data_IF_362361818982
#
_entry.id   IF_362361818982
#
_cell.length_a   1.000
_cell.length_b   1.000
_cell.length_c   1.000
_cell.angle_alpha   90.00
_cell.angle_beta   90.00
_cell.angle_gamma   90.00
#
_symmetry.space_group_name_H-M   'P 1'
#
loop_
_entity.id
_entity.type
_entity.pdbx_description
1 polymer ?
#
# COMPACT_ATOMS: atom_id res chain seq x y z
N UNK A 1 29.19 9.53 42.74
CA UNK A 1 27.94 8.74 42.91
C UNK A 1 26.86 9.86 41.96
N UNK A 2 27.67 10.91 41.27
CA UNK A 2 26.55 11.92 40.41
C UNK A 2 26.93 11.68 39.48
N UNK A 3 27.91 11.08 38.98
CA UNK A 3 27.98 10.34 37.24
C UNK A 3 27.64 8.90 36.85
N UNK A 4 27.05 8.32 37.60
CA UNK A 4 26.19 7.18 37.43
C UNK A 4 24.71 7.44 37.48
N UNK A 5 24.44 8.14 38.00
CA UNK A 5 22.82 8.55 37.48
C UNK A 5 22.16 8.52 36.15
N UNK A 6 23.09 9.50 35.23
CA UNK A 6 22.48 9.57 34.16
C UNK A 6 22.29 8.19 33.55
N UNK A 7 23.44 7.83 33.46
CA UNK A 7 23.45 6.55 32.50
C UNK A 7 22.55 5.27 33.29
N UNK A 8 22.16 4.94 34.63
CA UNK A 8 21.02 4.14 34.86
C UNK A 8 19.99 4.55 34.41
N UNK A 9 19.73 6.17 34.36
CA UNK A 9 18.72 6.85 33.82
C UNK A 9 18.00 5.89 32.53
N UNK A 10 19.08 6.21 31.84
CA UNK A 10 18.93 5.87 30.48
C UNK A 10 18.47 4.75 30.02
N UNK A 11 19.22 3.79 30.91
CA UNK A 11 19.09 2.25 30.95
C UNK A 11 18.12 2.00 31.37
N UNK A 12 17.06 2.66 32.33
CA UNK A 12 15.82 2.62 32.78
C UNK A 12 14.91 2.80 31.63
N UNK A 13 15.18 3.96 30.82
CA UNK A 13 14.23 4.68 29.90
C UNK A 13 14.21 3.86 28.41
N UNK A 14 15.34 3.12 27.75
CA UNK A 14 15.75 2.00 27.16
C UNK A 14 14.38 0.88 27.62
N UNK A 15 14.50 0.13 29.22
CA UNK A 15 14.20 -0.74 29.37
C UNK A 15 12.67 -0.81 29.65
N UNK A 16 12.35 0.48 30.02
CA UNK A 16 10.74 0.48 29.70
C UNK A 16 9.77 0.46 28.65
N UNK A 17 10.68 0.57 27.29
CA UNK A 17 10.01 1.05 26.45
C UNK A 17 10.24 -0.01 25.23
N UNK A 18 10.55 -1.59 25.40
CA UNK A 18 10.48 -2.66 24.89
C UNK A 18 10.16 -3.59 25.90
N UNK A 19 8.96 -4.04 26.32
CA UNK A 19 7.76 -4.43 25.02
C UNK A 19 6.68 -4.40 25.36
N UNK A 20 5.83 -3.30 24.67
CA UNK A 20 4.95 -3.17 24.26
C UNK A 20 4.25 -3.59 22.83
N UNK A 21 5.50 -3.96 22.03
CA UNK A 21 5.79 -4.41 20.59
C UNK A 21 5.20 -5.40 20.38
N UNK A 22 5.00 -7.04 21.02
CA UNK A 22 4.91 -8.43 20.88
C UNK A 22 3.96 -8.76 20.93
N UNK A 23 2.55 -7.67 21.86
CA UNK A 23 1.40 -8.53 21.90
C UNK A 23 0.08 -8.34 21.47
N UNK A 24 0.28 -8.12 20.10
CA UNK A 24 -0.86 -7.56 19.52
C UNK A 24 -0.59 -8.46 17.63
N UNK A 25 0.14 -9.70 17.99
CA UNK A 25 0.40 -10.40 16.78
C UNK A 25 -0.38 -11.73 16.07
N UNK A 26 -1.16 -11.81 17.06
CA UNK A 26 -2.05 -12.96 17.02
C UNK A 26 -3.69 -12.98 16.49
N UNK A 27 -3.76 -11.61 16.30
CA UNK A 27 -5.53 -11.19 16.00
C UNK A 27 -5.86 -11.06 14.17
N UNK A 28 -4.65 -10.39 13.76
CA UNK A 28 -4.91 -9.72 12.06
C UNK A 28 -4.98 -10.79 11.45
N UNK A 29 -4.58 -12.36 11.31
CA UNK A 29 -4.53 -13.09 10.45
C UNK A 29 -4.90 -13.54 9.55
N UNK A 30 -6.41 -13.33 10.11
CA UNK A 30 -7.11 -14.08 9.44
C UNK A 30 -8.40 -12.98 8.66
N UNK A 31 -7.99 -11.87 8.79
CA UNK A 31 -9.09 -10.78 8.14
C UNK A 31 -8.64 -10.49 6.88
N UNK A 32 -9.22 -10.76 5.84
CA UNK A 32 -9.71 -10.64 4.36
C UNK A 32 -8.19 -10.62 3.30
N UNK A 33 -7.91 -12.32 2.94
CA UNK A 33 -6.93 -12.45 1.94
C UNK A 33 -8.50 -12.24 0.48
N UNK A 34 -9.13 -11.62 -0.07
CA UNK A 34 -9.94 -11.47 -0.66
C UNK A 34 -9.07 -11.98 -2.08
N UNK A 35 -9.36 -12.69 -2.88
CA UNK A 35 -8.55 -12.72 -4.77
C UNK A 35 -9.72 -11.28 -4.97
N UNK A 36 -8.81 -10.20 -4.42
CA UNK A 36 -9.66 -9.01 -5.59
C UNK A 36 -9.05 -8.75 -7.10
N UNK A 37 -8.50 -10.17 -7.56
CA UNK A 37 -8.76 -9.70 -9.08
C UNK A 37 -10.35 -9.54 -9.52
N UNK A 38 -11.47 -10.53 -9.07
CA UNK A 38 -12.47 -10.59 -9.52
C UNK A 38 -13.38 -8.84 -9.07
N UNK A 39 -13.53 -8.61 -10.05
CA UNK A 39 -14.19 -6.99 -10.42
C UNK A 39 -15.44 -7.87 -9.98
N UNK A 40 -16.28 -7.06 -8.81
CA UNK A 40 -17.56 -7.63 -8.97
C UNK A 40 -18.80 -6.95 -10.43
N UNK A 41 -19.25 -8.18 -10.72
CA UNK A 41 -20.04 -8.28 -11.67
C UNK A 41 -20.31 -7.07 -12.31
N UNK A 42 -19.74 -6.12 -13.43
CA UNK A 42 -19.53 -4.80 -13.56
C UNK A 42 -20.39 -4.44 -14.93
N UNK A 43 -21.55 -3.64 -14.78
CA UNK A 43 -22.50 -2.66 -16.03
C UNK A 43 -20.34 -2.28 -17.27
N UNK A 44 -20.82 -3.03 -18.43
CA UNK A 44 -19.95 -2.98 -19.20
C UNK A 44 -19.16 -1.83 -19.24
N UNK A 45 -19.62 -0.69 -19.38
CA UNK A 45 -18.62 0.83 -19.12
C UNK A 45 -17.93 1.08 -17.87
N UNK A 46 -17.91 0.14 -16.79
CA UNK A 46 -17.37 0.53 -15.45
C UNK A 46 -15.94 -0.03 -16.03
N UNK A 47 -14.91 1.24 -15.34
CA UNK A 47 -13.23 1.28 -15.05
C UNK A 47 -13.06 0.30 -14.85
N UNK A 48 -11.76 -0.21 -15.67
CA UNK A 48 -11.25 -1.74 -14.72
C UNK A 48 -10.12 -1.23 -14.15
N UNK A 49 -10.06 -1.56 -12.82
CA UNK A 49 -8.62 -1.75 -12.04
C UNK A 49 -7.53 -1.73 -12.52
N UNK A 50 -7.78 -3.10 -13.26
CA UNK A 50 -6.50 -3.61 -13.78
C UNK A 50 -5.50 -2.65 -14.97
N UNK A 51 -6.17 -1.55 -15.66
CA UNK A 51 -5.85 -1.04 -16.74
C UNK A 51 -5.34 0.21 -16.19
N UNK A 52 -5.37 0.47 -14.68
CA UNK A 52 -4.75 2.16 -14.40
C UNK A 52 -3.76 1.73 -13.21
N UNK A 53 -3.27 0.37 -12.77
CA UNK A 53 -2.84 0.09 -11.67
C UNK A 53 -1.49 -1.07 -11.94
N UNK A 54 -0.30 -0.55 -11.25
CA UNK A 54 0.99 -1.56 -11.66
C UNK A 54 0.19 -3.21 -11.63
N UNK A 55 0.66 -4.06 -12.49
CA UNK A 55 0.71 -5.45 -12.36
C UNK A 55 1.36 -5.89 -11.02
N UNK A 56 2.27 -5.45 -10.20
CA UNK A 56 2.73 -6.07 -8.85
C UNK A 56 1.82 -5.24 -7.95
N UNK A 57 0.68 -4.61 -8.37
CA UNK A 57 -0.48 -3.99 -7.54
C UNK A 57 -1.78 -4.40 -7.71
N UNK A 58 -1.61 -5.01 -8.90
CA UNK A 58 -3.22 -5.52 -8.94
C UNK A 58 -3.64 -6.40 -7.52
N UNK A 59 -3.23 -7.16 -6.97
CA UNK A 59 -3.26 -7.35 -5.78
C UNK A 59 -2.18 -6.83 -4.43
N UNK A 60 -2.60 -6.15 -3.86
CA UNK A 60 -2.13 -5.24 -2.92
C UNK A 60 -1.55 -6.38 -1.47
N UNK A 61 -0.35 -6.27 -1.06
CA UNK A 61 -0.29 -6.97 0.32
C UNK A 61 -0.83 -6.45 1.26
N UNK A 62 -1.58 -6.70 2.08
CA UNK A 62 -2.74 -6.42 3.22
C UNK A 62 -2.15 -6.39 5.02
N UNK A 63 -1.00 -7.66 4.67
CA UNK A 63 -0.36 -7.72 6.15
C UNK A 63 0.45 -6.79 6.61
N UNK A 64 0.51 -5.23 5.69
CA UNK A 64 1.44 -4.43 6.79
C UNK A 64 0.86 -3.44 7.60
N UNK A 65 0.98 -2.98 8.48
CA UNK A 65 0.45 -2.14 9.51
C UNK A 65 1.24 -0.83 9.51
N UNK A 66 0.76 0.53 8.91
CA UNK A 66 1.39 1.77 8.41
C UNK A 66 2.06 2.08 9.95
N UNK A 67 2.17 2.32 11.10
CA UNK A 67 2.27 2.49 12.32
C UNK A 67 4.17 1.80 12.11
N UNK A 68 3.95 0.08 11.87
CA UNK A 68 5.39 -0.36 11.78
C UNK A 68 6.18 0.27 10.66
N UNK A 69 5.49 0.31 9.23
CA UNK A 69 6.12 0.57 8.20
C UNK A 69 6.65 2.21 8.20
N UNK A 70 6.33 3.20 9.04
CA UNK A 70 6.69 3.80 9.35
C UNK A 70 7.90 4.35 9.92
N UNK A 71 7.81 3.52 11.18
CA UNK A 71 8.89 3.27 12.14
C UNK A 71 10.18 2.82 11.58
N UNK A 72 10.02 1.73 10.80
CA UNK A 72 10.90 1.21 10.06
C UNK A 72 11.76 2.17 9.18
N UNK A 73 11.06 2.98 8.37
CA UNK A 73 11.53 4.33 7.65
C UNK A 73 11.94 5.38 8.26
N UNK A 74 11.69 5.55 9.42
CA UNK A 74 12.41 6.35 10.47
C UNK A 74 13.73 6.15 11.11
N UNK A 75 13.68 4.73 11.46
CA UNK A 75 14.68 3.74 11.87
C UNK A 75 15.75 3.94 10.64
N UNK A 76 14.89 3.21 9.57
CA UNK A 76 16.04 3.50 8.73
C UNK A 76 17.02 4.87 8.02
N UNK A 77 16.24 6.09 8.05
CA UNK A 77 16.69 7.36 7.52
C UNK A 77 17.62 7.45 8.82
N UNK A 78 17.85 7.59 10.14
CA UNK A 78 18.77 7.45 11.74
C UNK A 78 19.56 6.58 11.37
N UNK A 79 19.09 5.30 10.93
CA UNK A 79 20.75 4.00 10.73
C UNK A 79 21.51 4.54 8.91
N UNK A 80 20.94 5.45 8.69
CA UNK A 80 21.38 6.07 7.19
C UNK A 80 22.41 7.07 7.45
N UNK A 81 21.61 7.82 8.63
CA UNK A 81 22.54 9.42 8.32
C UNK A 81 23.57 8.90 10.19
N UNK A 82 22.97 8.06 11.18
CA UNK A 82 24.13 8.16 12.59
C UNK A 82 25.57 7.20 12.22
N UNK A 83 25.28 6.56 11.02
CA UNK A 83 26.22 5.41 10.73
C UNK A 83 26.71 5.63 8.85
N UNK A 84 27.72 6.73 8.68
CA UNK A 84 27.90 6.46 7.26
C UNK A 84 28.42 5.32 6.92
N UNK A 85 28.40 4.27 7.36
CA UNK A 85 28.79 2.73 6.74
C UNK A 85 27.48 1.46 7.29
N UNK A 86 26.44 1.75 7.62
CA UNK A 86 25.56 0.47 7.80
C UNK A 86 24.89 0.39 6.85
N UNK A 87 25.31 -0.86 5.99
CA UNK A 87 24.54 -1.37 4.70
C UNK A 87 22.82 -1.35 4.93
N UNK A 88 22.70 -1.62 6.00
CA UNK A 88 21.36 -1.51 6.93
C UNK A 88 20.13 -0.93 6.22
N UNK A 89 20.70 0.65 6.84
CA UNK A 89 19.84 1.55 6.73
C UNK A 89 18.69 1.78 5.19
N UNK A 90 19.75 1.79 3.87
CA UNK A 90 18.93 1.79 2.39
C UNK A 90 17.89 0.56 2.12
N UNK A 91 18.28 -0.09 2.26
CA UNK A 91 17.88 -1.49 1.94
C UNK A 91 15.95 -1.50 3.44
N UNK A 92 16.31 -0.85 4.49
CA UNK A 92 15.02 -0.38 5.46
C UNK A 92 14.51 0.38 4.73
N UNK A 93 14.62 1.38 4.32
CA UNK A 93 14.16 2.49 3.65
C UNK A 93 13.59 1.64 2.32
N UNK A 94 14.43 0.70 1.40
CA UNK A 94 13.19 0.45 0.29
C UNK A 94 12.18 -0.77 0.77
N UNK A 95 12.40 -1.34 2.18
CA UNK A 95 11.57 -2.20 2.67
C UNK A 95 10.51 -1.50 2.70
N UNK A 96 10.51 -0.38 3.81
CA UNK A 96 9.46 0.11 4.72
C UNK A 96 8.33 0.93 3.36
N UNK A 97 9.51 2.05 2.93
CA UNK A 97 8.54 2.37 1.10
C UNK A 97 7.95 1.39 0.36
N UNK A 98 8.19 0.21 0.36
CA UNK A 98 7.45 -0.46 -0.75
C UNK A 98 6.02 -1.33 0.11
N UNK A 99 5.79 -1.38 1.80
CA UNK A 99 5.35 -1.92 2.57
C UNK A 99 4.27 -0.36 2.37
N UNK A 100 4.56 0.66 2.40
CA UNK A 100 3.78 2.07 2.60
C UNK A 100 3.22 2.06 1.24
N UNK A 101 3.88 1.99 0.07
CA UNK A 101 3.11 1.53 -1.21
C UNK A 101 1.95 0.40 -1.16
N UNK A 102 2.00 -0.55 -0.89
CA UNK A 102 1.22 -1.36 -0.55
C UNK A 102 0.23 -1.23 0.11
N UNK A 103 -0.12 -0.87 1.39
CA UNK A 103 -0.69 0.06 2.53
C UNK A 103 -1.63 0.79 1.37
N UNK A 104 -1.17 1.81 0.68
CA UNK A 104 -0.98 2.91 -0.12
C UNK A 104 -2.16 2.65 -1.37
N UNK A 105 -1.73 1.30 -2.07
CA UNK A 105 -2.76 0.72 -3.24
C UNK A 105 -3.56 -0.05 -2.36
N UNK A 106 -3.58 -0.53 -1.35
CA UNK A 106 -5.30 -1.02 -0.65
C UNK A 106 -5.75 -0.56 -0.53
N UNK A 107 -5.94 0.85 0.10
CA UNK A 107 -6.67 1.82 0.33
C UNK A 107 -7.86 2.34 -0.62
N UNK A 108 -6.88 2.51 -1.52
CA UNK A 108 -7.07 2.97 -3.37
C UNK A 108 -8.46 1.36 -3.59
N UNK A 109 -8.01 0.50 -3.44
CA UNK A 109 -8.58 -0.30 -3.85
C UNK A 109 -9.90 -0.64 -3.06
N UNK A 110 -10.03 -0.61 -1.81
CA UNK A 110 -11.17 -0.39 -1.37
C UNK A 110 -12.22 0.79 -1.37
N UNK A 111 -11.46 1.65 -1.50
CA UNK A 111 -12.12 3.02 -2.32
C UNK A 111 -12.42 2.98 -3.38
N UNK A 112 -12.04 2.07 -4.26
CA UNK A 112 -12.61 2.16 -5.71
C UNK A 112 -13.82 0.80 -5.92
N UNK A 113 -13.78 0.07 -5.00
CA UNK A 113 -14.86 -1.54 -5.26
C UNK A 113 -16.15 -0.78 -4.76
N UNK A 114 -15.26 0.25 -3.15
CA UNK A 114 -16.84 0.88 -2.63
C UNK A 114 -17.83 1.67 -3.58
N UNK A 115 -16.98 2.24 -4.71
CA UNK A 115 -17.77 3.15 -5.66
C UNK A 115 -17.97 2.78 -6.62
N UNK A 116 -17.61 1.38 -7.05
CA UNK A 116 -18.21 0.64 -7.99
C UNK A 116 -19.26 -0.46 -7.41
N UNK A 117 -19.95 -0.59 -6.43
CA UNK A 117 -20.97 -1.35 -5.57
C UNK A 117 -22.06 -0.10 -5.44
N UNK A 118 -21.27 1.18 -5.12
CA UNK A 118 -22.09 2.36 -5.10
C UNK A 118 -22.36 2.71 -6.24
N UNK A 119 -22.04 2.70 -7.65
CA UNK A 119 -22.35 2.53 -8.68
C UNK A 119 -23.48 1.68 -9.37
N UNK A 120 -23.63 0.50 -8.55
CA UNK A 120 -24.89 0.11 -8.93
C UNK A 120 -26.32 0.22 -8.77
N UNK A 121 -26.34 1.18 -7.85
CA UNK A 121 -27.68 2.10 -7.59
C UNK A 121 -27.93 3.20 -8.22
N UNK A 122 -27.18 3.29 -8.68
CA UNK A 122 -27.75 4.60 -10.04
C UNK A 122 -28.35 4.16 -11.18
N UNK A 123 -29.26 4.51 -11.66
CA UNK A 123 -30.01 3.92 -12.50
C UNK A 123 -29.78 4.75 -14.04
N UNK A 124 -29.43 6.14 -14.02
CA UNK A 124 -28.84 7.15 -15.00
C UNK A 124 -27.42 6.76 -15.43
N UNK A 125 -27.48 6.14 -16.39
CA UNK A 125 -26.21 6.13 -17.32
C UNK A 125 -25.40 7.25 -17.01
N UNK A 126 -25.10 8.69 -17.38
CA UNK A 126 -24.83 9.55 -17.29
C UNK A 126 -24.71 10.14 -16.17
N UNK A 127 -25.05 10.22 -14.81
CA UNK A 127 -25.21 10.45 -13.46
C UNK A 127 -23.86 8.71 -13.28
N UNK A 128 -23.91 7.72 -13.55
CA UNK A 128 -23.06 7.23 -13.38
C UNK A 128 -21.66 6.84 -13.83
N UNK A 129 -21.61 7.41 -15.09
CA UNK A 129 -20.68 8.26 -15.68
C UNK A 129 -19.61 9.04 -14.61
N UNK A 130 -20.30 10.12 -14.81
CA UNK A 130 -20.05 11.21 -14.15
C UNK A 130 -19.22 10.51 -12.10
N UNK A 131 -19.84 9.47 -11.66
CA UNK A 131 -19.63 9.20 -10.77
C UNK A 131 -18.37 8.41 -11.06
N UNK A 132 -18.12 7.63 -11.77
CA UNK A 132 -16.90 6.76 -12.32
C UNK A 132 -15.58 7.79 -12.48
N UNK A 133 -15.82 8.99 -13.36
CA UNK A 133 -14.75 10.02 -13.17
C UNK A 133 -14.53 10.61 -11.94
N UNK A 134 -15.51 10.96 -11.04
CA UNK A 134 -15.35 11.33 -9.44
C UNK A 134 -14.14 10.29 -8.65
N UNK A 135 -14.75 9.12 -8.87
CA UNK A 135 -14.01 7.68 -8.04
C UNK A 135 -12.40 7.62 -8.60
N UNK A 136 -12.49 7.47 -10.12
CA UNK A 136 -10.87 8.02 -10.72
C UNK A 136 -10.23 8.68 -10.16
N UNK A 137 -10.58 10.03 -10.08
CA UNK A 137 -9.97 11.10 -9.78
C UNK A 137 -9.88 11.05 -8.38
N UNK A 138 -11.10 10.83 -7.68
CA UNK A 138 -10.48 10.33 -6.08
C UNK A 138 -9.38 9.46 -5.47
N UNK A 139 -9.16 8.43 -6.43
CA UNK A 139 -8.06 7.17 -6.52
C UNK A 139 -6.95 7.23 -7.36
N UNK A 140 -7.13 8.86 -7.34
CA UNK A 140 -5.46 9.00 -8.24
C UNK A 140 -5.57 8.59 -9.64
N UNK A 141 -6.65 7.84 -10.43
CA UNK A 141 -6.39 7.41 -11.24
C UNK A 141 -6.86 8.35 -12.48
N UNK A 142 -5.30 8.95 -13.13
CA UNK A 142 -5.57 9.41 -14.72
C UNK A 142 -5.35 9.04 -15.68
N UNK A 143 -5.84 9.07 -17.10
CA UNK A 143 -5.82 8.97 -18.34
C UNK A 143 -4.38 9.15 -18.62
N UNK A 144 -2.87 9.59 -18.01
CA UNK A 144 -1.45 9.32 -18.40
C UNK A 144 -1.33 8.00 -17.92
N UNK A 145 -1.99 7.69 -16.67
CA UNK A 145 -1.52 6.51 -16.20
C UNK A 145 -2.15 4.63 -16.89
N UNK A 146 -2.98 5.19 -16.99
CA UNK A 146 -4.14 4.38 -17.88
C UNK A 146 -3.56 4.09 -19.00
N UNK A 147 -3.02 4.65 -20.42
CA UNK A 147 -2.28 5.00 -21.12
C UNK A 147 -0.79 4.26 -21.03
N UNK A 148 -0.06 4.75 -20.02
CA UNK A 148 1.06 3.92 -19.92
C UNK A 148 1.08 2.48 -19.17
N UNK A 149 -0.21 2.06 -18.53
CA UNK A 149 -0.14 0.85 -18.26
C UNK A 149 -0.63 -0.36 -19.10
N UNK A 150 -2.13 0.51 -20.10
CA UNK A 150 -2.00 -0.42 -21.29
C UNK A 150 -0.49 -0.82 -22.19
N UNK A 151 0.39 0.29 -22.47
CA UNK A 151 1.68 -0.25 -23.15
C UNK A 151 2.09 -0.75 -22.30
N UNK A 152 2.34 -1.08 -21.17
CA UNK A 152 3.01 -2.14 -20.56
C UNK A 152 2.30 -3.32 -20.92
N UNK A 153 1.32 -3.45 -20.08
CA UNK A 153 0.20 -4.71 -20.71
C UNK A 153 0.29 -5.46 -22.01
N UNK A 154 -0.09 -4.85 -23.07
CA UNK A 154 0.49 -4.84 -25.00
C UNK A 154 1.90 -5.13 -24.80
N UNK A 155 3.11 -4.65 -24.12
CA UNK A 155 4.37 -5.71 -24.25
C UNK A 155 4.50 -6.62 -23.58
N UNK A 156 3.88 -6.73 -22.21
CA UNK A 156 3.99 -7.95 -21.62
C UNK A 156 3.05 -9.20 -22.45
N UNK A 157 2.22 -8.69 -22.91
CA UNK A 157 1.57 -10.01 -23.65
C UNK A 157 1.78 -10.47 -24.89
N UNK A 158 2.97 -9.32 -25.48
CA UNK A 158 3.54 -9.76 -26.72
C UNK A 158 4.87 -10.87 -26.85
N UNK A 159 5.59 -10.21 -25.37
CA UNK A 159 6.68 -11.02 -25.13
C UNK A 159 6.20 -12.86 -24.19
N UNK A 160 4.70 -12.84 -24.04
CA UNK A 160 4.19 -14.10 -23.74
C UNK A 160 3.93 -14.89 -24.77
N UNK A 161 3.28 -14.34 -25.56
CA UNK A 161 3.07 -15.22 -26.68
C UNK A 161 3.81 -15.40 -27.58
N UNK A 162 5.16 -14.56 -27.53
CA UNK A 162 6.91 -14.73 -28.23
C UNK A 162 7.44 -16.07 -27.90
N UNK A 163 7.03 -16.27 -26.75
CA UNK A 163 8.01 -17.49 -26.13
C UNK A 163 6.86 -18.88 -26.58
#
# INVERSE_FOLDING_TARGET
MRKLLPILLAILLFSVNAPAFAMSVEESEAEGLRDMRIQPMEPTDAPKWVEYVPTKYHNPRTNFKKGTAIAELASGIVLTDLLLTAPIGIPMICHSTTKLKNIGWADKKNKYFEGLEEAKNINNSNERQDHYDKLLKKCKMTEKKHKQQLKRLEKENKKANDV
#
